data_IF_461314128412
#
_entry.id   IF_461314128412
#
_cell.length_a   1.000
_cell.length_b   1.000
_cell.length_c   1.000
_cell.angle_alpha   90.00
_cell.angle_beta   90.00
_cell.angle_gamma   90.00
#
_symmetry.space_group_name_H-M   'P 1'
#
loop_
_entity.id
_entity.type
_entity.pdbx_description
1 polymer ?
#
# COMPACT_ATOMS: atom_id res chain seq x y z
N UNK A 1 11.78 13.82 5.11
CA UNK A 1 12.23 12.14 6.07
C UNK A 1 11.63 11.91 5.04
N UNK A 2 11.08 9.98 5.03
CA UNK A 2 10.98 9.27 4.10
C UNK A 2 9.45 9.03 4.77
N UNK A 3 8.00 8.68 4.68
CA UNK A 3 7.27 8.27 5.55
C UNK A 3 7.09 6.60 5.33
N UNK A 4 7.34 6.33 6.85
CA UNK A 4 7.36 4.98 7.42
C UNK A 4 6.46 4.11 6.98
N UNK A 5 5.77 4.09 6.15
CA UNK A 5 4.36 3.07 5.94
C UNK A 5 5.00 2.98 4.28
N UNK A 6 5.57 3.81 3.78
CA UNK A 6 6.43 3.39 2.13
C UNK A 6 7.76 2.12 2.25
N UNK A 7 8.21 2.09 3.46
CA UNK A 7 9.11 1.07 3.73
C UNK A 7 8.85 0.19 4.24
N UNK A 8 8.80 -1.09 3.05
CA UNK A 8 8.20 -2.31 3.48
C UNK A 8 9.66 -3.61 3.40
N UNK A 9 10.48 -3.20 3.58
CA UNK A 9 11.82 -4.19 3.49
C UNK A 9 11.52 -4.50 4.95
N UNK A 10 11.29 -4.42 6.03
CA UNK A 10 11.17 -5.14 7.00
C UNK A 10 9.72 -4.78 8.47
N UNK A 11 9.85 -5.52 9.25
CA UNK A 11 8.43 -5.28 9.91
C UNK A 11 7.93 -4.27 9.96
N UNK A 12 6.90 -3.68 10.36
CA UNK A 12 6.50 -2.43 10.31
C UNK A 12 6.88 -1.32 11.87
N UNK A 13 7.61 -0.40 11.78
CA UNK A 13 8.05 0.69 12.51
C UNK A 13 6.79 1.36 13.85
N UNK A 14 5.75 0.39 14.01
CA UNK A 14 4.89 1.24 14.74
C UNK A 14 5.12 2.70 15.38
N UNK A 15 6.05 2.91 16.19
CA UNK A 15 6.80 3.85 16.86
C UNK A 15 6.62 4.82 16.31
N UNK A 16 6.96 4.96 14.83
CA UNK A 16 6.96 5.98 14.33
C UNK A 16 6.00 5.86 13.26
N UNK A 17 4.64 5.20 12.72
CA UNK A 17 3.97 5.49 12.26
C UNK A 17 2.87 6.90 13.20
N UNK A 18 2.38 7.71 11.88
CA UNK A 18 1.64 8.50 12.42
C UNK A 18 0.02 8.41 12.26
N UNK A 19 -0.98 8.88 12.01
CA UNK A 19 -2.14 9.37 11.78
C UNK A 19 -1.96 10.39 9.88
N UNK A 20 -1.11 11.01 10.21
CA UNK A 20 -0.77 12.30 9.03
C UNK A 20 0.25 11.38 7.88
N UNK A 21 0.70 10.13 8.29
CA UNK A 21 1.57 9.37 6.91
C UNK A 21 0.60 8.88 6.46
N UNK A 22 -0.85 8.43 6.73
CA UNK A 22 -1.40 7.73 5.88
C UNK A 22 -2.09 7.86 4.77
N UNK A 23 -2.73 8.87 4.46
CA UNK A 23 -3.61 9.68 3.08
C UNK A 23 -1.85 9.43 2.21
N UNK A 24 -0.96 10.47 2.39
CA UNK A 24 0.13 10.29 1.51
C UNK A 24 0.22 8.93 0.71
N UNK A 25 0.72 7.84 2.19
CA UNK A 25 1.49 6.81 1.75
C UNK A 25 0.45 6.07 0.80
N UNK A 26 -0.94 5.85 1.10
CA UNK A 26 -2.09 5.32 0.57
C UNK A 26 -2.57 5.51 -0.96
N UNK A 27 -2.32 7.18 -1.28
CA UNK A 27 -2.54 7.24 -2.42
C UNK A 27 -1.30 7.25 -3.71
N UNK A 28 -0.40 7.36 -2.86
CA UNK A 28 0.95 7.05 -3.40
C UNK A 28 0.86 5.44 -4.18
N UNK A 29 0.93 4.66 -3.20
CA UNK A 29 0.64 3.52 -3.46
C UNK A 29 -0.82 2.60 -4.70
N UNK A 30 -1.70 3.54 -4.80
CA UNK A 30 -2.99 3.35 -5.09
C UNK A 30 -2.25 3.87 -6.58
N UNK A 31 -1.74 5.16 -6.57
CA UNK A 31 -1.54 6.05 -8.06
C UNK A 31 0.09 5.39 -8.66
N UNK A 32 0.62 4.65 -8.11
CA UNK A 32 1.76 3.85 -8.81
C UNK A 32 1.17 2.41 -9.48
N UNK A 33 -0.15 1.46 -8.72
CA UNK A 33 -0.43 0.32 -8.68
C UNK A 33 -0.99 1.01 -9.97
N UNK A 34 -2.12 1.78 -10.25
CA UNK A 34 -2.78 1.88 -11.14
C UNK A 34 -1.82 2.11 -12.06
N UNK A 35 -0.80 2.87 -12.29
CA UNK A 35 0.29 3.05 -13.53
C UNK A 35 0.62 2.16 -14.33
N UNK A 36 0.91 0.97 -13.16
CA UNK A 36 1.55 -0.24 -13.29
C UNK A 36 0.02 -0.91 -14.02
N UNK A 37 -1.17 -1.35 -13.51
CA UNK A 37 -1.76 -1.57 -14.35
C UNK A 37 -2.38 -1.18 -15.22
N UNK A 38 -2.71 0.08 -15.89
CA UNK A 38 -2.40 0.59 -17.23
C UNK A 38 -1.60 0.33 -18.17
N UNK A 39 -0.35 -0.23 -17.66
CA UNK A 39 0.88 -0.63 -18.31
C UNK A 39 0.72 -1.83 -18.98
N UNK A 40 0.37 -2.87 -17.92
CA UNK A 40 -0.11 -4.33 -18.05
C UNK A 40 -1.38 -4.79 -19.52
N UNK A 41 -2.61 -3.64 -19.03
CA UNK A 41 -3.69 -3.91 -19.61
C UNK A 41 -3.30 -3.11 -21.06
N UNK A 42 -1.93 -2.55 -21.72
CA UNK A 42 -1.55 -1.84 -22.81
C UNK A 42 -0.66 -3.06 -23.33
N UNK A 43 -0.31 -4.00 -22.41
CA UNK A 43 0.94 -5.00 -23.21
C UNK A 43 0.14 -5.82 -24.41
N UNK A 44 0.90 -5.60 -25.75
CA UNK A 44 0.63 -7.39 -26.64
C UNK A 44 0.81 -7.97 -25.72
N UNK A 45 1.66 -8.52 -25.20
CA UNK A 45 2.28 -9.43 -24.67
C UNK A 45 0.92 -10.15 -24.39
N UNK A 46 0.73 -11.82 -24.63
CA UNK A 46 -0.20 -13.01 -24.35
C UNK A 46 -0.35 -13.20 -22.56
N UNK A 47 -1.64 -12.34 -22.25
CA UNK A 47 -1.63 -12.76 -20.97
C UNK A 47 -1.78 -13.97 -20.26
N UNK A 48 -0.66 -14.10 -19.18
CA UNK A 48 -0.40 -15.72 -18.15
C UNK A 48 -0.54 -15.05 -16.99
N UNK A 49 0.42 -16.36 -16.15
CA UNK A 49 0.26 -16.23 -14.21
C UNK A 49 1.67 -15.03 -14.55
N UNK A 50 2.48 -15.39 -15.56
CA UNK A 50 3.89 -14.41 -15.18
C UNK A 50 3.08 -13.08 -15.55
N UNK A 51 2.59 -12.97 -16.42
CA UNK A 51 2.41 -11.36 -17.20
C UNK A 51 1.46 -10.36 -16.77
N UNK A 52 0.37 -11.06 -16.70
CA UNK A 52 -0.54 -10.61 -15.70
C UNK A 52 -0.95 -10.98 -13.99
N UNK A 53 -1.25 -12.32 -13.70
CA UNK A 53 -1.46 -12.68 -12.64
C UNK A 53 -0.33 -12.25 -11.18
N UNK A 54 1.16 -12.55 -11.77
CA UNK A 54 1.62 -12.62 -10.33
C UNK A 54 2.09 -10.89 -10.00
N UNK A 55 1.95 -9.96 -11.52
CA UNK A 55 1.97 -8.79 -11.18
C UNK A 55 0.59 -8.14 -10.34
N UNK A 56 -0.57 -8.16 -10.31
CA UNK A 56 -1.47 -7.96 -9.72
C UNK A 56 -1.58 -8.72 -8.25
N UNK A 57 -0.92 -9.91 -8.10
CA UNK A 57 -1.05 -10.17 -6.70
C UNK A 57 0.35 -9.32 -6.08
N UNK A 58 1.36 -9.43 -6.62
CA UNK A 58 1.71 -8.04 -5.92
C UNK A 58 1.74 -6.84 -5.79
N UNK A 59 0.93 -6.38 -6.79
CA UNK A 59 0.53 -4.96 -6.15
C UNK A 59 -0.42 -4.74 -5.01
N UNK A 60 -1.59 -6.02 -5.05
CA UNK A 60 -2.22 -6.56 -3.98
C UNK A 60 -1.34 -6.71 -2.51
N UNK A 61 -0.20 -7.58 -2.71
CA UNK A 61 0.63 -7.33 -1.68
C UNK A 61 1.15 -6.27 -1.31
N UNK A 62 1.74 -5.43 -2.01
CA UNK A 62 2.28 -4.38 -1.88
C UNK A 62 1.26 -3.03 -1.34
N UNK A 63 -0.15 -3.21 -1.50
CA UNK A 63 -1.34 -2.37 -0.72
C UNK A 63 -1.48 -2.77 0.39
N UNK A 64 -1.32 -4.54 0.56
CA UNK A 64 -1.49 -4.99 2.22
C UNK A 64 -0.33 -4.36 2.89
N UNK A 65 0.82 -4.20 2.31
CA UNK A 65 1.53 -4.34 3.44
C UNK A 65 2.01 -2.79 4.55
N UNK A 66 1.16 -2.05 3.02
CA UNK A 66 1.39 -0.56 3.83
C UNK A 66 -0.32 -0.27 4.35
N UNK A 67 -1.88 -1.17 3.56
CA UNK A 67 -2.73 -0.72 4.60
C UNK A 67 -2.81 -1.93 6.31
N UNK A 68 -2.03 -2.75 5.73
CA UNK A 68 -2.20 -3.97 7.34
C UNK A 68 -2.04 -3.05 8.90
N UNK A 69 -0.71 -2.21 8.59
CA UNK A 69 -0.09 -1.94 10.13
C UNK A 69 -1.19 -0.40 10.61
N UNK A 70 -1.93 0.21 9.26
CA UNK A 70 -3.00 1.09 9.66
C UNK A 70 -4.21 0.64 10.25
N UNK A 71 -4.72 -0.36 9.39
CA UNK A 71 -6.11 -1.16 10.10
C UNK A 71 -5.64 -1.83 11.69
N UNK A 72 -4.23 -2.27 11.65
CA UNK A 72 -4.01 -2.34 13.46
C UNK A 72 -3.99 -1.29 14.04
N UNK A 73 -3.15 -0.36 13.92
CA UNK A 73 -3.37 0.45 15.14
C UNK A 73 -4.46 1.08 15.12
N UNK A 74 -4.96 1.49 13.69
CA UNK A 74 -6.90 1.83 14.24
C UNK A 74 -7.55 1.05 15.26
N UNK A 75 -7.51 -0.24 14.86
CA UNK A 75 -7.92 -1.31 15.66
C UNK A 75 -7.61 -1.23 17.35
N UNK A 76 -6.47 -0.77 17.54
CA UNK A 76 -5.93 -1.14 18.53
C UNK A 76 -5.84 0.39 19.59
N UNK A 77 -5.38 1.53 18.87
CA UNK A 77 -5.14 2.50 19.64
C UNK A 77 -7.05 3.57 19.49
N UNK A 78 -7.75 3.27 18.46
CA UNK A 78 -9.22 3.72 18.66
C UNK A 78 -8.76 5.37 18.18
N UNK A 79 -8.41 6.24 18.54
CA UNK A 79 -8.62 7.66 18.31
C UNK A 79 -8.91 8.33 17.43
N UNK A 80 -9.55 9.98 17.43
CA UNK A 80 -10.01 10.30 16.90
C UNK A 80 -9.26 10.78 15.61
N UNK A 81 -7.78 10.92 15.25
CA UNK A 81 -6.95 11.08 14.49
C UNK A 81 -6.69 9.43 13.41
N UNK A 82 -6.44 8.51 14.09
CA UNK A 82 -6.84 7.18 13.56
C UNK A 82 -8.24 7.05 13.05
N UNK A 83 -9.02 7.38 13.39
CA UNK A 83 -10.50 7.30 11.96
C UNK A 83 -10.65 8.33 11.49
N UNK A 84 -10.17 9.47 11.55
CA UNK A 84 -9.91 10.63 9.73
C UNK A 84 -9.22 9.41 9.65
N UNK A 85 -8.03 9.15 9.47
CA UNK A 85 -6.65 8.98 8.98
C UNK A 85 -7.02 7.32 7.76
N UNK A 86 -7.83 6.55 8.56
CA UNK A 86 -9.01 5.34 8.24
C UNK A 86 -9.68 5.58 7.31
#
# INVERSE_FOLDING_TARGET
MSNPLLDTTSLPRFDEIQPEHVLPAIRKVIDDNRARLDGLLRSEEKPDIDVLVAPVEHMDHELGRVWSPVSHLQSVLGSKDWREAY
#
